data_IF_177632643846
#
_entry.id   IF_177632643846
#
_cell.length_a   1.000
_cell.length_b   1.000
_cell.length_c   1.000
_cell.angle_alpha   90.00
_cell.angle_beta   90.00
_cell.angle_gamma   90.00
#
_symmetry.space_group_name_H-M   'P 1'
#
loop_
_entity.id
_entity.type
_entity.pdbx_description
1 polymer ?
#
# COMPACT_ATOMS: atom_id res chain seq x y z
N UNK A 1 -23.84 1.72 -44.00
CA UNK A 1 -24.48 2.07 -43.00
C UNK A 1 -23.40 1.30 -41.81
N UNK A 2 -22.87 1.06 -41.12
CA UNK A 2 -22.53 2.30 -40.31
C UNK A 2 -21.41 3.34 -40.25
N UNK A 3 -20.96 4.50 -39.95
CA UNK A 3 -19.64 5.26 -39.76
C UNK A 3 -19.74 5.02 -38.27
N UNK A 4 -18.56 3.62 -38.17
CA UNK A 4 -17.76 3.68 -37.35
C UNK A 4 -16.69 4.94 -36.91
N UNK A 5 -17.46 6.34 -36.31
CA UNK A 5 -16.33 6.92 -35.34
C UNK A 5 -15.30 6.81 -35.34
N UNK A 6 -14.25 7.42 -35.81
CA UNK A 6 -13.19 7.24 -35.41
C UNK A 6 -12.68 8.23 -34.12
N UNK A 7 -13.47 7.61 -32.89
CA UNK A 7 -12.87 8.11 -31.74
C UNK A 7 -11.34 7.63 -31.43
N UNK A 8 -10.58 8.96 -31.08
CA UNK A 8 -9.06 8.49 -30.62
C UNK A 8 -8.83 7.90 -29.89
N UNK A 9 -8.78 6.08 -29.81
CA UNK A 9 -8.19 5.43 -28.71
C UNK A 9 -7.34 6.30 -27.68
N UNK A 10 -7.77 6.05 -26.09
CA UNK A 10 -7.20 6.58 -25.83
C UNK A 10 -5.55 5.41 -24.99
N UNK A 11 -4.35 6.17 -25.75
CA UNK A 11 -3.29 5.21 -25.55
C UNK A 11 -2.73 5.33 -24.22
N UNK A 12 -3.41 4.67 -22.99
CA UNK A 12 -2.81 4.26 -22.09
C UNK A 12 -3.44 2.74 -21.46
N UNK A 13 -2.34 2.38 -21.09
CA UNK A 13 -3.08 0.33 -20.87
C UNK A 13 -2.88 0.35 -18.85
N UNK A 14 -3.43 -0.29 -18.88
CA UNK A 14 -3.90 -1.43 -17.51
C UNK A 14 -3.21 -2.41 -17.41
N UNK A 15 -2.38 -2.59 -16.35
CA UNK A 15 -1.35 -4.29 -16.64
C UNK A 15 -1.69 -4.26 -14.53
N UNK A 16 -2.57 -5.97 -14.71
CA UNK A 16 -3.15 -5.98 -13.35
C UNK A 16 -2.00 -7.27 -12.93
N UNK A 17 -1.11 -7.11 -12.00
CA UNK A 17 -0.50 -7.67 -10.91
C UNK A 17 1.70 -7.88 -11.46
N UNK A 18 1.61 -7.64 -10.76
CA UNK A 18 3.30 -7.66 -11.00
C UNK A 18 4.50 -8.41 -10.91
N UNK A 19 3.81 -9.72 -11.41
CA UNK A 19 4.86 -10.85 -11.48
C UNK A 19 5.77 -10.32 -13.07
N UNK A 20 6.55 -11.42 -13.50
CA UNK A 20 7.61 -11.44 -14.67
C UNK A 20 6.36 -11.34 -15.92
N UNK A 21 5.51 -11.66 -16.20
CA UNK A 21 4.43 -11.59 -17.34
C UNK A 21 4.19 -9.79 -17.31
N UNK A 22 3.31 -9.58 -16.00
CA UNK A 22 2.94 -8.67 -16.24
C UNK A 22 4.51 -7.32 -16.52
N UNK A 23 5.48 -7.85 -15.68
CA UNK A 23 6.32 -6.35 -15.84
C UNK A 23 7.00 -6.38 -17.26
N UNK A 24 7.13 -7.65 -17.41
CA UNK A 24 7.52 -7.51 -19.49
C UNK A 24 6.14 -6.94 -20.37
N UNK A 25 4.81 -7.42 -20.37
CA UNK A 25 4.01 -6.41 -20.93
C UNK A 25 3.81 -5.10 -20.74
N UNK A 26 4.32 -4.53 -19.53
CA UNK A 26 4.28 -3.19 -18.87
C UNK A 26 5.69 -2.16 -19.78
N UNK A 27 6.50 -3.44 -19.76
CA UNK A 27 7.99 -2.48 -20.13
C UNK A 27 7.67 -2.75 -21.93
N UNK A 28 7.64 -3.78 -22.70
CA UNK A 28 6.96 -3.38 -24.20
C UNK A 28 5.88 -2.23 -24.58
N UNK A 29 4.64 -2.52 -23.64
CA UNK A 29 4.16 -1.06 -24.12
C UNK A 29 4.40 0.03 -23.57
N UNK A 30 5.42 0.39 -22.64
CA UNK A 30 5.82 1.95 -22.15
C UNK A 30 7.27 1.78 -23.23
N UNK A 31 7.80 1.02 -23.84
CA UNK A 31 8.93 1.23 -24.73
C UNK A 31 8.16 1.57 -26.05
N UNK A 32 6.59 1.14 -26.30
CA UNK A 32 5.91 1.34 -27.45
C UNK A 32 5.40 2.57 -27.72
N UNK A 33 5.57 3.59 -26.34
CA UNK A 33 5.14 4.46 -26.15
C UNK A 33 4.17 4.87 -25.56
N UNK A 34 3.01 3.62 -24.86
CA UNK A 34 2.03 4.29 -23.92
C UNK A 34 2.53 4.21 -22.66
N UNK A 35 1.17 5.01 -22.27
CA UNK A 35 1.56 4.89 -20.70
C UNK A 35 0.83 3.87 -20.00
N UNK A 36 1.43 3.59 -19.20
CA UNK A 36 0.85 2.30 -18.45
C UNK A 36 0.86 2.34 -16.95
N UNK A 37 -0.36 2.18 -16.61
CA UNK A 37 -0.88 1.96 -15.04
C UNK A 37 -0.16 0.78 -14.32
N UNK A 38 0.45 0.17 -13.50
CA UNK A 38 0.98 -1.07 -12.89
C UNK A 38 0.40 -1.39 -11.73
N UNK A 39 -0.88 -2.41 -11.35
CA UNK A 39 -1.87 -2.46 -9.77
C UNK A 39 -1.12 -3.79 -9.76
N UNK A 40 -0.49 -3.17 -8.79
CA UNK A 40 0.06 -4.74 -7.48
C UNK A 40 -0.68 -4.80 -6.42
N UNK A 41 -0.81 -5.70 -5.99
CA UNK A 41 -1.86 -6.38 -4.65
C UNK A 41 -0.67 -6.18 -3.63
N UNK A 42 0.50 -6.84 -3.93
CA UNK A 42 1.86 -6.65 -2.62
C UNK A 42 2.65 -5.27 -2.58
N UNK A 43 3.36 -5.45 -1.91
CA UNK A 43 3.98 -4.03 -1.59
C UNK A 43 5.13 -4.21 -2.75
N UNK A 44 5.53 -5.02 -3.39
CA UNK A 44 6.46 -5.01 -4.16
C UNK A 44 6.14 -5.81 -5.82
N UNK A 45 6.47 -5.65 -6.78
CA UNK A 45 6.48 -6.57 -8.26
C UNK A 45 7.66 -7.15 -8.00
N UNK A 46 7.18 -8.72 -8.67
CA UNK A 46 8.46 -9.70 -9.06
C UNK A 46 7.70 -10.71 -9.11
N UNK A 47 6.13 -11.10 -8.58
CA UNK A 47 5.54 -12.19 -8.03
C UNK A 47 6.00 -13.75 -7.60
N UNK A 48 5.97 -14.48 -8.27
CA UNK A 48 6.24 -15.85 -7.38
C UNK A 48 7.94 -15.92 -7.94
N UNK A 49 8.61 -15.60 -8.98
CA UNK A 49 9.45 -15.74 -9.66
C UNK A 49 10.33 -15.35 -8.89
N UNK A 50 10.28 -14.24 -7.88
CA UNK A 50 11.22 -13.61 -7.00
C UNK A 50 11.75 -14.74 -5.79
N UNK A 51 10.42 -15.44 -5.31
CA UNK A 51 10.33 -16.61 -4.94
C UNK A 51 11.54 -18.06 -4.63
N UNK A 52 11.68 -17.66 -6.16
CA UNK A 52 12.69 -19.01 -6.64
C UNK A 52 14.19 -18.46 -6.35
N UNK A 53 14.96 -19.70 -6.45
CA UNK A 53 16.36 -19.39 -6.35
C UNK A 53 16.81 -19.91 -7.77
N UNK A 54 16.68 -20.52 -8.59
CA UNK A 54 16.93 -20.93 -9.69
C UNK A 54 15.80 -20.94 -10.86
N UNK A 55 15.87 -20.93 -11.74
CA UNK A 55 15.31 -21.48 -13.13
C UNK A 55 15.72 -22.35 -13.96
N UNK A 56 14.84 -23.15 -14.45
CA UNK A 56 15.35 -24.27 -15.42
C UNK A 56 14.79 -23.38 -17.03
N UNK A 57 15.65 -23.83 -17.64
CA UNK A 57 16.54 -25.41 -17.81
C UNK A 57 18.03 -24.68 -17.45
N UNK A 58 18.45 -22.91 -17.54
CA UNK A 58 19.51 -22.95 -17.57
C UNK A 58 20.46 -23.02 -16.24
N UNK A 59 19.37 -22.80 -15.46
CA UNK A 59 19.85 -23.02 -13.75
C UNK A 59 20.33 -21.49 -12.79
N UNK A 60 20.07 -20.45 -13.89
CA UNK A 60 20.52 -19.01 -13.60
C UNK A 60 19.39 -18.63 -12.68
N UNK A 61 20.12 -17.92 -11.46
CA UNK A 61 19.85 -17.34 -10.27
C UNK A 61 18.55 -16.01 -11.26
N UNK A 62 17.33 -16.56 -10.24
CA UNK A 62 15.95 -15.95 -10.68
C UNK A 62 15.88 -14.16 -11.24
N UNK A 63 16.31 -13.96 -9.52
CA UNK A 63 17.12 -12.66 -9.27
C UNK A 63 17.34 -11.97 -10.49
N UNK A 64 19.05 -12.64 -10.78
CA UNK A 64 19.68 -12.35 -12.16
C UNK A 64 19.15 -11.64 -13.07
N UNK A 65 17.94 -12.53 -13.14
CA UNK A 65 17.21 -12.03 -14.45
C UNK A 65 15.77 -11.20 -14.43
N UNK A 66 15.48 -11.28 -13.11
CA UNK A 66 14.12 -10.29 -12.27
C UNK A 66 14.71 -9.08 -11.81
N UNK A 67 15.63 -8.80 -11.39
CA UNK A 67 15.89 -7.45 -10.77
C UNK A 67 16.09 -6.67 -11.52
N UNK A 68 16.50 -6.62 -12.64
CA UNK A 68 16.61 -5.34 -13.82
C UNK A 68 15.79 -5.09 -14.63
N UNK A 69 14.97 -6.35 -14.73
CA UNK A 69 13.40 -5.40 -15.12
C UNK A 69 12.20 -5.54 -14.05
N UNK A 70 12.28 -5.15 -12.90
CA UNK A 70 11.86 -4.82 -11.59
C UNK A 70 12.55 -2.95 -11.73
N UNK A 71 13.23 -3.39 -11.38
CA UNK A 71 13.78 -2.17 -11.50
C UNK A 71 14.04 -0.80 -12.48
N UNK A 72 14.36 -1.87 -13.47
CA UNK A 72 13.50 -0.81 -15.00
C UNK A 72 11.78 -0.40 -15.29
N UNK A 73 11.38 -1.60 -14.62
CA UNK A 73 9.71 -1.25 -14.90
C UNK A 73 9.38 -0.08 -13.66
N UNK A 74 9.92 -0.05 -12.58
CA UNK A 74 9.74 1.10 -11.56
C UNK A 74 10.51 2.63 -11.37
N UNK A 75 11.72 2.53 -12.78
CA UNK A 75 11.61 3.68 -12.47
C UNK A 75 11.54 4.42 -13.87
N UNK A 76 10.51 3.79 -14.84
CA UNK A 76 10.15 4.21 -16.03
C UNK A 76 9.24 5.20 -16.11
N UNK A 77 9.50 6.10 -16.50
CA UNK A 77 8.82 7.30 -17.16
C UNK A 77 7.12 7.11 -17.29
N UNK A 78 6.97 6.36 -18.19
CA UNK A 78 5.77 6.14 -19.06
C UNK A 78 5.14 4.61 -18.17
N UNK A 79 5.25 4.17 -17.07
CA UNK A 79 4.70 3.07 -15.96
C UNK A 79 4.63 3.76 -14.55
N UNK A 80 3.66 4.14 -14.12
CA UNK A 80 2.81 4.36 -12.90
C UNK A 80 2.76 3.43 -12.08
N UNK A 81 3.58 2.69 -11.13
CA UNK A 81 3.47 1.65 -10.45
C UNK A 81 2.78 2.41 -9.41
N UNK A 82 1.40 1.26 -8.81
CA UNK A 82 0.42 0.92 -7.80
C UNK A 82 0.58 -0.09 -7.45
N UNK A 83 1.52 0.11 -6.42
CA UNK A 83 1.49 -1.20 -5.30
C UNK A 83 0.64 -0.60 -3.92
N UNK A 84 0.69 -2.13 -3.40
CA UNK A 84 -0.80 -2.29 -2.16
C UNK A 84 -2.10 -1.85 -2.90
N UNK A 85 -2.45 -2.36 -4.10
CA UNK A 85 -3.45 -1.75 -4.37
C UNK A 85 -4.33 -3.29 -5.33
N UNK A 86 -5.82 -3.17 -5.51
CA UNK A 86 -5.85 -4.02 -6.51
C UNK A 86 -7.27 -3.46 -7.25
N UNK A 87 -7.86 -3.99 -8.54
CA UNK A 87 -9.03 -3.69 -9.31
C UNK A 87 -10.10 -4.15 -8.31
N UNK A 88 -11.38 -3.54 -8.28
CA UNK A 88 -11.98 -4.07 -7.44
C UNK A 88 -13.43 -4.27 -8.78
N UNK A 89 -13.48 -3.46 -9.74
CA UNK A 89 -14.90 -3.14 -10.92
C UNK A 89 -13.88 -2.89 -12.34
N UNK A 90 -14.53 -2.86 -12.86
CA UNK A 90 -14.07 -1.98 -14.50
C UNK A 90 -15.61 -1.99 -15.64
N UNK A 91 -15.23 -1.22 -15.87
CA UNK A 91 -16.43 -1.09 -17.37
C UNK A 91 -15.92 0.04 -18.12
N UNK A 92 -16.91 -0.62 -19.53
CA UNK A 92 -16.59 0.11 -20.58
C UNK A 92 -16.03 -0.86 -21.63
N UNK A 93 -15.95 -0.30 -23.20
CA UNK A 93 -15.89 -1.20 -23.92
C UNK A 93 -14.14 -1.00 -24.62
N UNK A 94 -13.71 -1.53 -25.59
CA UNK A 94 -12.09 -1.36 -25.99
C UNK A 94 -11.80 -0.25 -26.26
N UNK A 95 -10.73 0.39 -25.53
CA UNK A 95 -10.41 1.66 -26.19
C UNK A 95 -11.02 2.75 -24.93
N UNK A 96 -11.59 2.46 -24.22
CA UNK A 96 -12.32 3.16 -23.31
C UNK A 96 -13.01 2.41 -21.67
N UNK A 97 -11.90 2.09 -21.27
CA UNK A 97 -12.28 1.31 -19.61
C UNK A 97 -12.11 2.25 -18.48
N UNK A 98 -13.39 2.42 -18.38
CA UNK A 98 -12.97 3.03 -16.65
C UNK A 98 -12.80 1.68 -15.57
N UNK A 99 -11.71 2.02 -14.65
CA UNK A 99 -11.19 0.93 -13.74
C UNK A 99 -11.65 1.53 -12.42
N UNK A 100 -12.00 1.01 -10.99
CA UNK A 100 -12.00 0.84 -9.95
C UNK A 100 -11.10 0.53 -9.12
N UNK A 101 -9.57 1.44 -8.70
CA UNK A 101 -8.90 0.50 -7.91
C UNK A 101 -8.84 0.52 -6.46
N UNK A 102 -8.60 0.06 -5.37
CA UNK A 102 -8.94 -0.14 -4.44
C UNK A 102 -7.24 0.37 -3.62
N UNK A 103 -6.49 0.98 -3.30
CA UNK A 103 -5.39 1.33 -2.74
C UNK A 103 -5.26 1.02 -0.90
N UNK A 104 -4.86 0.36 -0.67
CA UNK A 104 -4.27 -0.42 0.63
C UNK A 104 -3.34 0.98 1.32
N UNK A 105 -3.62 1.21 2.44
CA UNK A 105 -2.82 2.14 3.06
C UNK A 105 -0.95 0.87 3.51
N UNK A 106 0.16 1.77 2.82
CA UNK A 106 1.42 1.60 3.12
C UNK A 106 1.35 1.58 4.20
N UNK A 107 1.62 3.05 4.74
CA UNK A 107 1.24 3.26 6.09
C UNK A 107 3.30 3.60 6.28
N UNK A 108 3.85 4.20 5.46
CA UNK A 108 5.18 4.07 4.72
C UNK A 108 4.81 5.30 3.32
N UNK A 109 5.66 6.57 3.51
CA UNK A 109 5.33 7.22 2.28
C UNK A 109 7.07 6.89 1.74
N UNK A 110 6.02 6.56 0.29
CA UNK A 110 6.74 6.15 -0.62
C UNK A 110 8.07 7.36 -0.76
N UNK A 111 8.13 8.51 -0.49
CA UNK A 111 8.58 9.74 -1.52
C UNK A 111 9.99 10.12 -0.19
N UNK A 112 9.59 9.66 1.39
CA UNK A 112 10.09 10.07 2.62
C UNK A 112 11.51 8.40 2.67
N UNK A 113 10.32 7.51 2.72
CA UNK A 113 11.32 5.79 2.62
C UNK A 113 12.67 5.98 2.26
N UNK A 114 13.94 5.80 2.75
CA UNK A 114 14.92 5.99 2.07
C UNK A 114 15.39 3.91 1.85
N UNK A 115 14.58 3.32 2.32
CA UNK A 115 14.56 1.66 2.29
C UNK A 115 15.86 0.99 3.46
N UNK A 116 16.03 2.30 4.06
CA UNK A 116 17.63 1.61 5.14
C UNK A 116 16.94 0.12 5.89
N UNK A 117 16.24 0.32 6.01
CA UNK A 117 16.19 -1.36 7.59
C UNK A 117 15.87 -1.37 8.48
N UNK A 118 16.55 0.57 9.39
CA UNK A 118 16.25 1.06 10.57
C UNK A 118 14.96 0.54 11.28
N UNK A 119 14.05 0.76 10.71
CA UNK A 119 12.64 0.65 11.23
C UNK A 119 12.11 -0.88 12.05
N UNK A 120 12.92 -1.82 10.79
CA UNK A 120 12.42 -2.67 11.06
C UNK A 120 13.30 -3.50 12.00
N UNK A 121 14.68 -3.22 12.15
CA UNK A 121 15.65 -3.71 13.40
C UNK A 121 14.78 -3.09 14.57
N UNK A 122 14.06 -2.14 14.73
CA UNK A 122 13.69 -1.01 15.77
C UNK A 122 12.39 -2.26 16.11
N UNK A 123 11.65 -2.65 15.79
CA UNK A 123 10.50 -3.38 15.36
C UNK A 123 10.16 -4.73 16.73
N UNK A 124 9.49 -3.89 17.88
CA UNK A 124 9.35 -5.20 18.75
C UNK A 124 8.57 -6.14 18.36
N UNK A 125 7.60 -5.84 17.15
CA UNK A 125 6.61 -6.91 16.81
C UNK A 125 7.70 -7.98 16.08
N UNK A 126 7.65 -9.22 16.37
CA UNK A 126 7.92 -10.25 15.43
C UNK A 126 7.37 -11.23 15.33
N UNK A 127 6.54 -11.36 15.53
CA UNK A 127 5.52 -12.86 15.22
C UNK A 127 4.50 -12.93 14.20
N UNK A 128 4.69 -12.03 13.15
CA UNK A 128 4.03 -12.25 11.63
C UNK A 128 4.63 -13.02 11.07
N UNK A 129 3.55 -13.91 10.33
CA UNK A 129 3.95 -14.66 9.15
C UNK A 129 4.27 -14.38 8.04
N UNK A 130 5.54 -14.88 7.67
CA UNK A 130 5.89 -14.58 6.81
C UNK A 130 5.43 -15.35 5.10
N UNK A 131 4.33 -14.17 4.61
CA UNK A 131 4.24 -14.78 3.32
C UNK A 131 5.30 -15.27 2.15
N UNK A 132 5.61 -14.69 1.89
CA UNK A 132 6.67 -14.53 0.97
C UNK A 132 7.54 -15.87 0.95
N UNK A 133 7.91 -16.43 2.34
CA UNK A 133 8.75 -17.42 2.49
C UNK A 133 7.52 -18.90 2.81
N UNK A 134 6.68 -18.76 2.50
CA UNK A 134 5.52 -19.39 2.64
C UNK A 134 5.12 -20.03 4.30
N UNK A 135 5.43 -18.85 4.79
CA UNK A 135 4.92 -19.20 6.78
C UNK A 135 6.16 -20.30 7.05
N UNK A 136 6.84 -20.56 6.34
CA UNK A 136 8.36 -20.70 7.31
C UNK A 136 8.94 -20.46 7.90
N UNK A 137 9.02 -18.98 8.22
CA UNK A 137 9.89 -18.23 9.25
C UNK A 137 8.58 -17.26 9.55
N UNK A 138 8.89 -16.35 10.52
CA UNK A 138 8.27 -15.28 10.95
C UNK A 138 9.01 -13.80 10.19
N UNK A 139 8.33 -12.94 10.38
CA UNK A 139 8.72 -11.48 10.48
C UNK A 139 8.34 -10.19 11.02
N UNK A 140 8.75 -8.96 10.87
CA UNK A 140 8.42 -7.90 11.83
C UNK A 140 7.03 -7.50 10.98
N UNK A 141 6.56 -6.48 11.85
CA UNK A 141 5.32 -5.80 11.34
C UNK A 141 5.63 -4.87 10.79
N UNK A 142 6.31 -4.16 10.24
CA UNK A 142 7.17 -3.25 9.34
C UNK A 142 7.96 -4.12 8.64
N UNK A 143 7.97 -3.89 6.91
CA UNK A 143 8.64 -5.47 5.96
C UNK A 143 8.95 -4.86 4.94
N UNK A 144 9.69 -4.94 4.28
CA UNK A 144 9.69 -5.30 2.83
C UNK A 144 10.21 -6.43 2.27
N UNK A 145 9.04 -7.18 1.85
CA UNK A 145 8.68 -8.40 0.87
C UNK A 145 10.07 -9.07 1.12
N UNK A 146 10.97 -8.99 0.47
CA UNK A 146 12.70 -9.54 -0.06
C UNK A 146 13.33 -8.27 -0.44
N UNK A 147 14.66 -8.72 -0.35
CA UNK A 147 15.88 -7.45 -0.44
C UNK A 147 16.10 -6.43 -1.83
N UNK A 148 15.62 -7.14 -2.65
CA UNK A 148 15.78 -6.35 -4.09
C UNK A 148 13.98 -5.71 -4.44
N UNK A 149 13.08 -5.88 -3.59
CA UNK A 149 11.81 -5.44 -3.79
C UNK A 149 12.00 -3.83 -4.52
N UNK A 150 10.85 -4.14 -5.70
CA UNK A 150 10.32 -2.55 -6.14
C UNK A 150 9.23 -2.14 -5.90
N UNK A 151 9.17 -1.06 -5.60
CA UNK A 151 9.85 -0.39 -4.37
C UNK A 151 10.60 -0.43 -3.39
N UNK A 152 11.34 0.02 -3.66
CA UNK A 152 12.31 -0.13 -2.76
C UNK A 152 11.91 -0.08 -1.06
N UNK A 153 10.74 0.11 -0.65
CA UNK A 153 10.10 0.76 0.53
C UNK A 153 9.78 -0.31 1.64
N UNK A 154 9.57 0.07 2.77
CA UNK A 154 8.94 -0.51 3.88
C UNK A 154 7.42 -0.34 3.58
N UNK A 155 6.27 -1.74 4.34
CA UNK A 155 5.02 -1.41 4.67
C UNK A 155 4.82 -1.96 6.14
N UNK A 156 3.63 -1.34 6.60
CA UNK A 156 3.23 -1.69 7.69
C UNK A 156 1.79 -2.80 7.78
N UNK A 157 2.35 -3.74 8.25
CA UNK A 157 0.93 -5.00 8.49
C UNK A 157 0.41 -4.23 9.75
N UNK A 158 -0.72 -3.71 9.78
CA UNK A 158 -1.48 -3.43 10.88
C UNK A 158 -2.53 -4.51 10.80
N UNK A 159 -2.35 -4.95 11.97
CA UNK A 159 -3.54 -6.22 12.76
C UNK A 159 -3.93 -5.75 13.87
N UNK A 160 -5.71 -6.34 13.93
CA UNK A 160 -6.70 -5.54 15.00
C UNK A 160 -6.97 -4.37 15.14
N UNK A 161 -7.51 -3.98 16.29
CA UNK A 161 -8.09 -2.41 16.81
C UNK A 161 -6.84 -1.89 17.51
N UNK A 162 -6.57 -0.83 17.45
CA UNK A 162 -5.98 -0.33 18.53
C UNK A 162 -6.37 0.37 20.13
N UNK A 163 -5.79 0.23 20.93
CA UNK A 163 -6.53 0.21 22.22
C UNK A 163 -7.32 2.14 22.59
N UNK A 164 -6.40 3.16 21.66
CA UNK A 164 -7.71 4.00 21.52
C UNK A 164 -9.25 3.78 20.94
N UNK A 165 -8.58 3.16 20.09
CA UNK A 165 -9.90 2.98 19.38
C UNK A 165 -11.29 1.65 20.18
N UNK A 166 -10.21 0.84 20.43
CA UNK A 166 -11.34 -0.09 21.56
C UNK A 166 -11.77 0.00 22.70
N UNK A 167 -11.20 0.86 23.64
CA UNK A 167 -11.31 1.45 24.75
C UNK A 167 -12.73 2.67 24.33
N UNK A 168 -12.89 3.22 22.99
CA UNK A 168 -13.67 4.36 22.72
C UNK A 168 -14.93 3.49 22.87
N UNK A 169 -16.30 3.81 23.59
CA UNK A 169 -17.40 3.57 23.91
C UNK A 169 -17.89 3.43 22.81
N UNK A 170 -17.67 4.60 22.04
CA UNK A 170 -18.60 4.72 20.16
C UNK A 170 -17.66 4.31 19.18
N UNK A 171 -16.14 3.69 19.44
CA UNK A 171 -15.21 3.41 18.45
C UNK A 171 -15.30 4.19 17.23
N UNK A 172 -14.60 5.49 17.52
CA UNK A 172 -14.15 6.57 16.75
C UNK A 172 -12.52 5.79 16.50
N UNK A 173 -12.13 6.61 15.79
CA UNK A 173 -10.82 6.31 14.68
C UNK A 173 -9.76 7.57 15.22
N UNK A 174 -8.74 7.56 16.57
CA UNK A 174 -8.07 8.38 16.65
C UNK A 174 -7.52 8.59 16.10
N UNK A 175 -6.57 7.19 15.69
CA UNK A 175 -5.36 6.91 14.71
C UNK A 175 -5.66 8.06 13.63
N UNK A 176 -6.35 7.74 12.93
CA UNK A 176 -6.82 8.01 11.60
C UNK A 176 -7.52 9.70 11.16
N UNK A 177 -7.99 10.33 12.58
CA UNK A 177 -8.02 11.54 12.67
C UNK A 177 -6.78 12.36 12.49
N UNK A 178 -6.39 12.00 13.71
CA UNK A 178 -4.76 12.98 14.09
C UNK A 178 -3.81 12.66 13.11
N UNK A 179 -3.91 11.52 12.34
CA UNK A 179 -3.21 11.66 11.10
C UNK A 179 -3.03 12.60 9.99
N UNK A 180 -5.06 12.52 9.84
CA UNK A 180 -4.90 13.69 8.63
C UNK A 180 -5.39 15.20 9.29
N UNK A 181 -5.36 15.53 10.61
CA UNK A 181 -4.81 16.83 11.32
C UNK A 181 -3.51 16.98 10.84
N UNK A 182 -2.69 16.04 10.95
CA UNK A 182 -0.99 16.35 10.94
C UNK A 182 -0.73 16.46 9.14
N UNK A 183 -1.63 16.31 8.68
CA UNK A 183 -1.75 16.90 7.31
C UNK A 183 -2.67 17.45 6.76
N UNK A 184 -2.79 18.11 7.82
CA UNK A 184 -3.67 19.87 7.79
C UNK A 184 -5.12 19.28 7.04
N UNK A 185 -5.29 17.95 6.74
CA UNK A 185 -6.93 17.68 6.37
C UNK A 185 -8.03 17.65 7.20
N UNK A 186 -8.15 19.15 7.65
CA UNK A 186 -8.99 19.10 8.97
C UNK A 186 -10.83 18.69 8.18
N UNK A 187 -11.15 19.04 6.70
CA UNK A 187 -12.53 18.45 6.32
C UNK A 187 -12.14 17.20 6.53
N UNK A 188 -11.62 16.61 6.31
CA UNK A 188 -11.62 14.72 6.35
C UNK A 188 -11.41 14.02 7.36
N UNK A 189 -10.46 14.42 8.47
CA UNK A 189 -10.61 14.14 9.94
C UNK A 189 -11.78 14.62 10.52
N UNK A 190 -12.82 15.82 10.26
CA UNK A 190 -14.32 16.12 10.85
C UNK A 190 -14.84 14.92 10.23
N UNK A 191 -14.91 14.40 8.78
CA UNK A 191 -15.98 13.66 8.49
C UNK A 191 -15.21 12.24 9.12
N UNK A 192 -14.27 11.93 9.34
CA UNK A 192 -13.96 10.61 9.63
C UNK A 192 -14.54 10.69 11.56
N UNK A 193 -14.53 11.58 11.77
CA UNK A 193 -14.92 11.26 13.48
C UNK A 193 -16.57 11.45 13.37
N UNK A 194 -17.25 12.30 12.27
CA UNK A 194 -18.80 11.65 11.89
C UNK A 194 -19.27 10.50 11.17
N UNK A 195 -18.77 9.76 10.98
CA UNK A 195 -18.93 8.49 10.72
C UNK A 195 -19.35 7.53 12.05
N UNK A 196 -18.77 8.20 13.01
CA UNK A 196 -19.42 7.31 14.37
C UNK A 196 -19.70 8.57 15.04
N UNK A 197 -19.53 9.62 15.30
CA UNK A 197 -20.05 10.52 16.51
C UNK A 197 -20.74 11.51 15.64
N UNK A 198 -21.73 11.86 15.41
CA UNK A 198 -22.50 13.05 15.09
C UNK A 198 -22.70 14.39 15.63
N UNK A 199 -21.82 14.23 16.59
CA UNK A 199 -22.11 15.53 17.73
C UNK A 199 -20.34 15.77 18.27
N UNK A 200 -20.13 15.69 17.61
CA UNK A 200 -18.15 15.75 18.25
C UNK A 200 -17.97 16.88 19.40
N UNK A 201 -17.95 17.91 18.82
CA UNK A 201 -18.05 18.96 19.78
C UNK A 201 -18.67 19.15 21.30
N UNK A 202 -20.09 17.85 21.19
CA UNK A 202 -20.28 18.18 22.88
C UNK A 202 -19.87 16.42 23.11
N UNK A 203 -19.53 15.43 22.63
CA UNK A 203 -18.85 14.55 23.23
C UNK A 203 -17.20 14.77 23.67
N UNK A 204 -16.93 15.47 23.05
CA UNK A 204 -15.60 15.86 23.38
C UNK A 204 -15.37 16.54 24.77
N UNK A 205 -16.32 17.52 24.91
CA UNK A 205 -16.07 18.54 26.00
C UNK A 205 -16.88 17.40 27.61
N UNK A 206 -17.60 16.10 27.70
CA UNK A 206 -18.12 15.24 28.09
C UNK A 206 -17.21 14.12 27.97
N UNK A 207 -16.28 13.94 27.25
CA UNK A 207 -15.03 12.22 27.17
C UNK A 207 -14.39 12.40 28.68
N UNK A 208 -14.34 11.09 29.19
CA UNK A 208 -13.45 10.46 30.20
C UNK A 208 -12.19 10.11 29.77
N UNK A 209 -11.50 10.35 28.01
CA UNK A 209 -10.37 10.00 27.70
C UNK A 209 -10.12 8.47 28.01
N UNK A 210 -10.76 7.49 28.28
CA UNK A 210 -10.86 6.11 28.19
C UNK A 210 -9.37 5.36 27.20
N UNK A 211 -9.41 5.85 26.24
CA UNK A 211 -8.47 5.73 24.93
C UNK A 211 -6.64 6.11 25.47
N UNK A 212 -7.19 7.65 26.44
CA UNK A 212 -5.48 8.29 27.01
C UNK A 212 -4.72 7.11 28.09
N UNK A 213 -5.52 6.37 28.78
CA UNK A 213 -5.77 5.31 29.90
C UNK A 213 -4.86 4.28 29.36
N UNK A 214 -5.28 3.91 28.29
CA UNK A 214 -4.63 2.36 27.86
C UNK A 214 -3.92 2.75 26.65
N UNK A 215 -3.64 3.96 26.40
CA UNK A 215 -2.60 4.39 25.66
C UNK A 215 -1.25 3.54 25.64
N UNK A 216 -1.06 2.88 24.18
CA UNK A 216 0.75 2.42 24.09
C UNK A 216 1.72 3.16 24.38
N UNK A 217 1.24 4.37 23.99
CA UNK A 217 2.34 5.30 23.74
C UNK A 217 2.59 5.91 25.14
N UNK A 218 2.05 5.63 26.00
CA UNK A 218 2.46 6.06 27.24
C UNK A 218 3.79 5.00 27.85
N UNK A 219 4.37 3.57 27.58
CA UNK A 219 4.68 3.02 27.33
C UNK A 219 6.58 3.91 27.23
N UNK A 220 6.65 4.60 26.07
CA UNK A 220 7.67 5.05 25.67
C UNK A 220 7.87 7.01 26.06
N UNK A 221 6.73 7.33 26.01
CA UNK A 221 6.69 8.91 26.38
C UNK A 221 5.66 8.72 27.21
N UNK A 222 4.77 9.87 27.08
CA UNK A 222 3.15 10.12 27.56
C UNK A 222 1.89 10.22 26.50
N UNK A 223 0.88 9.54 27.60
CA UNK A 223 -0.12 9.45 26.31
C UNK A 223 -0.40 10.34 25.37
N UNK A 224 -0.75 9.93 24.13
CA UNK A 224 -1.06 11.05 23.22
C UNK A 224 -2.47 11.58 23.96
N UNK A 225 -2.78 12.98 24.12
CA UNK A 225 -3.90 13.84 24.81
C UNK A 225 -4.75 13.87 23.24
N UNK A 226 -6.23 13.15 23.26
CA UNK A 226 -6.90 13.79 22.19
C UNK A 226 -8.17 14.72 23.05
N UNK A 227 -7.34 15.66 22.80
CA UNK A 227 -8.30 17.07 23.03
C UNK A 227 -9.20 17.35 21.78
N UNK A 228 -10.18 17.67 22.26
CA UNK A 228 -11.64 18.39 21.41
C UNK A 228 -11.44 19.54 21.03
#
# INVERSE_FOLDING_TARGET
MANEKNEKVKGSVLVVGGGIGGVQAALDMADAGFKVYMVEKTPSIGGVMSQLDKTFPTNDCSMCILSPKLVEAGRHNNIELISMAEVIDFSGEPGNFKVKILKHPRYVSLDDCKGCGDCADACPVNNRVNVYEEGLMERKAIYRPFDQAMPSAFAIEKLGIPPCRARCPIHVNPQGYVNLIKDGKFEQALALIREKNPFPAITGRICTHPCETACERAKYDEPIAIDY
#
